data_IF_871198055325
#
_entry.id   IF_871198055325
#
_cell.length_a   1.000
_cell.length_b   1.000
_cell.length_c   1.000
_cell.angle_alpha   90.00
_cell.angle_beta   90.00
_cell.angle_gamma   90.00
#
_symmetry.space_group_name_H-M   'P 1'
#
loop_
_entity.id
_entity.type
_entity.pdbx_description
1 polymer ?
#
# COMPACT_ATOMS: atom_id res chain seq x y z
N UNK A 1 -22.31 -30.87 -15.51
CA UNK A 1 -23.01 -31.45 -15.55
C UNK A 1 -23.49 -32.13 -17.12
N UNK A 2 -23.63 -32.97 -17.83
CA UNK A 2 -24.09 -33.05 -19.19
C UNK A 2 -24.95 -33.95 -19.56
N UNK A 3 -25.90 -33.45 -20.30
CA UNK A 3 -26.92 -34.84 -20.45
C UNK A 3 -26.89 -34.52 -21.73
N UNK A 4 -27.53 -35.77 -22.29
CA UNK A 4 -27.67 -36.54 -23.61
C UNK A 4 -29.10 -37.23 -23.58
N UNK A 5 -30.04 -36.77 -24.39
CA UNK A 5 -31.68 -38.06 -24.54
C UNK A 5 -31.44 -38.52 -25.49
N UNK A 6 -30.15 -38.12 -26.78
CA UNK A 6 -30.78 -38.95 -28.16
C UNK A 6 -30.97 -37.77 -29.35
N UNK A 7 -31.59 -36.50 -29.05
CA UNK A 7 -31.36 -35.40 -30.03
C UNK A 7 -31.06 -34.33 -29.58
N UNK A 8 -30.99 -33.85 -27.92
CA UNK A 8 -30.57 -32.92 -27.64
C UNK A 8 -29.52 -32.79 -26.68
N UNK A 9 -28.28 -32.26 -26.47
CA UNK A 9 -27.30 -31.91 -25.43
C UNK A 9 -28.16 -31.00 -24.40
N UNK A 10 -28.01 -31.16 -23.10
CA UNK A 10 -28.21 -29.84 -22.63
C UNK A 10 -26.93 -30.03 -21.93
N UNK A 11 -26.65 -28.71 -21.25
CA UNK A 11 -25.26 -28.24 -20.45
C UNK A 11 -25.46 -28.03 -19.32
N UNK A 12 -25.71 -28.20 -17.58
CA UNK A 12 -25.69 -27.24 -17.31
C UNK A 12 -24.20 -27.14 -16.30
N UNK A 13 -23.95 -25.50 -16.05
CA UNK A 13 -22.90 -25.47 -14.93
C UNK A 13 -23.62 -25.72 -13.61
N UNK A 14 -22.98 -26.94 -12.98
CA UNK A 14 -23.09 -27.09 -11.39
C UNK A 14 -22.50 -25.99 -10.53
N UNK A 15 -22.61 -24.98 -9.70
CA UNK A 15 -22.19 -24.00 -8.85
C UNK A 15 -21.61 -24.97 -7.87
N UNK A 16 -20.40 -24.90 -7.89
CA UNK A 16 -19.32 -25.61 -6.34
C UNK A 16 -19.05 -24.32 -5.67
N UNK A 17 -19.44 -24.74 -4.13
CA UNK A 17 -18.90 -23.57 -3.80
C UNK A 17 -17.23 -23.76 -3.29
N UNK A 18 -16.36 -22.94 -4.13
CA UNK A 18 -14.62 -23.21 -4.00
C UNK A 18 -14.38 -21.67 -3.64
N UNK A 19 -13.28 -21.72 -2.65
CA UNK A 19 -12.50 -20.73 -2.01
C UNK A 19 -11.76 -19.70 -3.07
N UNK A 20 -12.87 -18.11 -2.92
CA UNK A 20 -12.63 -17.38 -4.16
C UNK A 20 -11.22 -16.31 -3.63
N UNK A 21 -10.73 -16.80 -4.45
CA UNK A 21 -9.43 -15.29 -4.92
C UNK A 21 -9.37 -14.24 -4.49
N UNK A 22 -9.01 -13.33 -3.79
CA UNK A 22 -9.71 -11.88 -3.60
C UNK A 22 -8.66 -10.92 -3.82
N UNK A 23 -8.96 -9.98 -4.52
CA UNK A 23 -7.61 -8.91 -4.58
C UNK A 23 -8.39 -7.93 -3.76
N UNK A 24 -7.27 -7.35 -3.19
CA UNK A 24 -7.32 -6.30 -2.34
C UNK A 24 -6.72 -5.04 -2.09
N UNK A 25 -6.63 -3.44 -2.27
CA UNK A 25 -5.53 -2.57 -1.91
C UNK A 25 -5.92 -1.68 -0.86
N UNK A 26 -4.74 -1.94 0.24
CA UNK A 26 -4.67 -0.53 1.06
C UNK A 26 -3.82 0.15 0.65
N UNK A 27 -4.04 1.94 1.13
CA UNK A 27 -3.64 2.95 0.76
C UNK A 27 -2.79 2.93 2.50
N UNK A 28 -1.47 3.21 2.62
CA UNK A 28 -0.43 3.26 3.52
C UNK A 28 0.42 4.55 3.62
N UNK A 29 -0.54 5.45 3.12
CA UNK A 29 0.65 6.88 3.22
C UNK A 29 -0.31 7.53 4.46
N UNK A 30 -1.13 7.18 5.23
CA UNK A 30 -1.77 7.73 6.26
C UNK A 30 -1.04 7.00 7.50
N UNK A 31 -0.43 6.05 7.14
CA UNK A 31 0.07 5.24 8.63
C UNK A 31 0.87 5.97 9.00
N UNK A 32 1.58 5.94 10.05
CA UNK A 32 2.71 6.26 10.80
C UNK A 32 4.06 5.73 10.94
N UNK A 33 3.67 3.92 10.70
CA UNK A 33 4.25 2.81 11.31
C UNK A 33 4.24 1.75 10.96
N UNK A 34 4.98 0.76 10.85
CA UNK A 34 5.25 -0.63 10.94
C UNK A 34 3.95 -1.28 11.61
N UNK A 35 3.73 -0.92 13.03
CA UNK A 35 2.81 -0.96 14.26
C UNK A 35 1.70 -1.03 13.38
N UNK A 36 1.21 0.08 13.29
CA UNK A 36 -0.12 0.82 12.61
C UNK A 36 -0.30 -0.08 11.10
N UNK A 37 0.64 -0.21 10.34
CA UNK A 37 0.12 -1.35 9.06
C UNK A 37 -0.19 -2.96 9.91
N UNK A 38 0.78 -3.10 11.01
CA UNK A 38 0.05 -4.75 11.05
C UNK A 38 -1.35 -4.65 11.99
N UNK A 39 -2.15 -3.42 12.38
CA UNK A 39 -2.87 -3.42 13.37
C UNK A 39 -3.74 -3.13 12.15
N UNK A 40 -4.06 -2.10 10.79
CA UNK A 40 -4.96 -1.79 9.99
C UNK A 40 -4.79 -3.57 9.17
N UNK A 41 -4.11 -3.94 8.76
CA UNK A 41 -4.61 -5.44 7.86
C UNK A 41 -4.85 -6.37 8.64
N UNK A 42 -4.98 -6.31 10.27
CA UNK A 42 -5.18 -7.07 10.97
C UNK A 42 -6.54 -7.13 11.09
N UNK A 43 -7.57 -5.99 10.93
CA UNK A 43 -8.67 -5.57 10.92
C UNK A 43 -9.15 -6.54 9.73
N UNK A 44 -8.65 -6.26 8.62
CA UNK A 44 -9.27 -7.06 7.35
C UNK A 44 -9.11 -8.56 6.93
N UNK A 45 -8.46 -9.21 7.55
CA UNK A 45 -7.68 -10.73 7.89
C UNK A 45 -8.84 -10.95 8.70
N UNK A 46 -9.03 -12.60 7.74
CA UNK A 46 -9.56 -13.74 7.75
C UNK A 46 -9.20 -14.73 7.09
N UNK A 47 -9.00 -16.18 7.97
CA UNK A 47 -8.29 -16.95 8.25
C UNK A 47 -8.79 -18.13 7.16
N UNK A 48 -9.99 -17.89 6.14
CA UNK A 48 -10.55 -18.40 5.21
C UNK A 48 -10.11 -17.91 3.74
N UNK A 49 -9.61 -16.30 3.70
CA UNK A 49 -9.38 -16.18 2.45
C UNK A 49 -8.18 -16.05 2.21
N UNK A 50 -8.19 -16.51 0.95
CA UNK A 50 -7.16 -16.86 -0.38
C UNK A 50 -6.98 -15.26 -0.74
N UNK A 51 -5.95 -14.52 -0.62
CA UNK A 51 -5.89 -13.24 -0.87
C UNK A 51 -4.52 -12.40 -1.41
N UNK A 52 -4.73 -11.45 -2.53
CA UNK A 52 -3.88 -10.91 -3.31
C UNK A 52 -4.37 -9.40 -2.63
N UNK A 53 -3.00 -9.12 -1.48
CA UNK A 53 -2.98 -7.50 -0.44
C UNK A 53 -1.94 -6.66 -1.77
N UNK A 54 -2.46 -5.61 -2.33
CA UNK A 54 -1.63 -4.55 -3.07
C UNK A 54 -1.23 -3.19 -1.79
N UNK A 55 -0.31 -3.35 -1.47
CA UNK A 55 0.45 -2.16 -0.22
C UNK A 55 0.72 -0.96 -1.36
N UNK A 56 -0.31 0.38 -1.28
CA UNK A 56 -0.14 1.64 -1.95
C UNK A 56 0.26 2.85 -1.41
N UNK A 57 0.73 3.66 -1.84
CA UNK A 57 0.89 4.82 -1.31
C UNK A 57 2.44 5.12 -0.92
N UNK A 58 2.29 6.21 -0.11
CA UNK A 58 3.99 6.54 0.23
C UNK A 58 4.07 6.92 1.90
N UNK A 59 4.43 5.95 2.36
CA UNK A 59 4.40 5.92 3.97
C UNK A 59 5.87 6.42 4.50
N UNK A 60 5.75 7.14 5.50
CA UNK A 60 7.03 7.72 5.98
C UNK A 60 7.91 6.99 6.14
N UNK A 61 7.79 5.50 6.33
CA UNK A 61 8.53 4.72 6.76
C UNK A 61 8.43 3.52 5.66
N UNK A 62 9.95 2.64 5.87
CA UNK A 62 10.20 1.70 5.13
C UNK A 62 9.30 0.29 6.19
N UNK A 63 8.44 -0.21 4.66
CA UNK A 63 7.39 -1.39 5.23
C UNK A 63 8.38 -2.78 5.02
N UNK A 64 8.56 -3.22 6.03
CA UNK A 64 9.54 -4.51 6.47
C UNK A 64 8.36 -5.54 6.10
N UNK A 65 8.58 -6.26 4.87
CA UNK A 65 7.71 -7.26 4.31
C UNK A 65 7.95 -8.57 4.87
N UNK A 66 9.42 -8.34 5.54
CA UNK A 66 9.53 -9.92 6.16
C UNK A 66 8.84 -10.17 7.21
N UNK A 67 8.35 -9.36 8.56
CA UNK A 67 7.87 -8.95 9.75
C UNK A 67 5.95 -9.12 9.01
N UNK A 68 5.86 -8.65 8.20
CA UNK A 68 4.17 -8.99 7.26
C UNK A 68 4.04 -10.48 7.31
N UNK A 69 5.00 -11.29 6.74
CA UNK A 69 4.50 -12.75 6.09
C UNK A 69 4.96 -13.70 7.52
N UNK A 70 5.94 -13.17 8.62
CA UNK A 70 5.76 -14.02 9.93
C UNK A 70 4.62 -13.50 10.64
N UNK A 71 4.03 -12.12 10.90
CA UNK A 71 2.87 -11.90 12.01
C UNK A 71 1.14 -12.17 11.19
N UNK A 72 1.81 -11.45 9.91
CA UNK A 72 -0.18 -11.79 9.11
C UNK A 72 -0.25 -13.23 8.23
N UNK A 73 0.89 -13.88 7.55
CA UNK A 73 0.41 -14.57 7.19
C UNK A 73 -0.44 -16.14 8.13
N UNK A 74 -0.13 -15.83 9.11
CA UNK A 74 -1.12 -16.77 9.64
C UNK A 74 -2.42 -16.33 9.62
N UNK A 75 -3.21 -15.27 9.80
CA UNK A 75 -4.34 -15.05 10.14
C UNK A 75 -4.85 -15.04 8.65
N UNK A 76 -4.42 -15.36 7.60
CA UNK A 76 -5.19 -15.40 6.29
C UNK A 76 -4.93 -17.15 5.96
N UNK A 77 -5.54 -17.55 5.00
CA UNK A 77 -5.96 -19.18 4.41
C UNK A 77 -4.18 -19.23 3.67
N UNK A 78 -4.17 -17.59 2.85
CA UNK A 78 -3.06 -17.64 1.96
C UNK A 78 -3.35 -15.95 1.59
N UNK A 79 -2.19 -15.46 1.60
CA UNK A 79 -1.94 -14.29 1.06
C UNK A 79 -0.81 -13.87 0.59
N UNK A 80 -0.93 -13.28 -0.81
CA UNK A 80 0.54 -12.84 -1.86
C UNK A 80 0.57 -11.24 -1.44
N UNK A 81 1.54 -10.89 -1.13
CA UNK A 81 1.93 -9.71 -0.47
C UNK A 81 2.10 -8.58 -2.53
N UNK A 82 1.97 -7.54 -2.29
CA UNK A 82 2.31 -6.30 -3.38
C UNK A 82 2.40 -5.42 -2.92
N UNK A 83 3.67 -4.88 -2.90
CA UNK A 83 4.10 -3.73 -2.88
C UNK A 83 4.60 -2.77 -3.50
N UNK A 84 3.65 -1.91 -3.70
CA UNK A 84 3.85 -0.69 -4.70
C UNK A 84 3.62 0.18 -4.16
N UNK A 85 4.51 0.30 -2.95
CA UNK A 85 5.26 1.92 -2.19
C UNK A 85 6.36 2.23 -2.04
N UNK A 86 6.06 3.66 -2.37
CA UNK A 86 7.54 4.54 -2.01
C UNK A 86 7.80 5.37 -1.06
N UNK A 87 9.09 4.36 -0.59
CA UNK A 87 9.69 5.18 0.36
C UNK A 87 10.53 6.18 0.13
N UNK A 88 10.68 7.24 0.36
CA UNK A 88 11.51 8.98 0.56
C UNK A 88 12.34 8.85 1.42
N UNK A 89 13.57 7.65 1.39
CA UNK A 89 14.36 7.93 2.96
C UNK A 89 14.95 9.62 2.83
N UNK A 90 15.24 10.25 4.10
CA UNK A 90 15.81 11.11 4.29
C UNK A 90 17.05 11.48 3.32
N UNK A 91 17.96 10.49 3.34
CA UNK A 91 19.16 10.74 2.29
C UNK A 91 18.83 10.63 0.98
N UNK A 92 17.37 10.41 0.16
CA UNK A 92 16.97 10.70 -0.63
C UNK A 92 16.79 12.07 -0.93
N UNK A 93 15.96 12.26 -0.13
CA UNK A 93 15.29 13.91 0.60
C UNK A 93 16.17 14.90 0.09
N UNK A 94 17.30 14.85 0.72
CA UNK A 94 18.61 15.46 0.87
C UNK A 94 19.27 15.62 -0.76
N UNK A 95 19.38 14.30 -1.23
CA UNK A 95 19.45 14.50 -2.11
C UNK A 95 18.92 15.54 -3.70
N UNK A 96 17.36 15.43 -3.35
CA UNK A 96 16.59 16.05 -4.04
C UNK A 96 16.58 17.34 -3.78
N UNK A 97 16.62 17.59 -2.24
CA UNK A 97 17.10 19.29 -2.36
C UNK A 97 18.40 20.05 -2.73
N UNK A 98 19.23 19.39 -3.01
CA UNK A 98 20.26 19.81 -3.72
C UNK A 98 20.36 20.27 -4.96
N UNK A 99 19.24 19.61 -5.59
CA UNK A 99 18.31 19.45 -6.93
C UNK A 99 18.09 21.21 -7.79
N UNK A 100 18.56 21.83 -8.94
CA UNK A 100 18.15 22.65 -9.26
C UNK A 100 17.09 22.89 -10.11
N UNK A 101 16.19 21.93 -9.45
CA UNK A 101 15.05 21.59 -10.67
C UNK A 101 13.63 21.98 -9.41
N UNK A 102 12.35 22.10 -9.62
CA UNK A 102 11.27 22.78 -9.47
C UNK A 102 11.13 21.26 -7.97
N UNK A 103 11.55 20.23 -8.24
CA UNK A 103 11.24 19.21 -7.37
C UNK A 103 12.40 19.21 -6.16
N UNK A 104 13.46 19.96 -6.63
CA UNK A 104 14.60 20.23 -5.70
C UNK A 104 14.03 21.50 -4.53
N UNK A 105 13.43 22.71 -5.54
CA UNK A 105 12.59 23.54 -4.79
C UNK A 105 12.07 22.99 -3.89
N UNK A 106 10.80 22.11 -4.21
CA UNK A 106 9.71 22.08 -3.24
C UNK A 106 9.91 21.40 -2.39
N UNK A 107 11.56 20.15 -2.43
CA UNK A 107 11.70 19.96 -0.96
C UNK A 107 12.08 20.85 0.14
N UNK A 108 13.33 21.66 -0.76
CA UNK A 108 13.60 22.49 0.48
C UNK A 108 12.66 23.40 1.37
N UNK A 109 11.49 23.86 0.68
CA UNK A 109 10.43 24.96 0.94
C UNK A 109 9.65 23.82 2.25
N UNK A 110 9.38 22.69 1.62
CA UNK A 110 9.14 21.64 3.00
C UNK A 110 9.72 21.49 3.69
N UNK A 111 10.82 21.24 3.78
CA UNK A 111 11.86 21.13 4.89
C UNK A 111 12.09 22.43 5.83
N UNK A 112 12.08 23.39 4.81
CA UNK A 112 12.26 25.03 5.98
C UNK A 112 10.84 24.74 7.10
N UNK A 113 9.24 24.60 6.29
CA UNK A 113 8.32 24.11 6.97
C UNK A 113 8.17 23.74 8.06
N UNK A 114 8.75 22.59 7.97
CA UNK A 114 8.79 21.18 8.83
C UNK A 114 9.97 21.79 9.85
N UNK A 115 10.59 22.91 9.71
CA UNK A 115 11.85 23.35 10.69
C UNK A 115 11.09 24.60 11.47
N UNK A 116 10.02 24.90 11.10
CA UNK A 116 9.15 26.10 11.74
C UNK A 116 8.02 25.90 12.31
N UNK A 117 7.92 24.52 12.22
CA UNK A 117 6.47 23.73 12.54
C UNK A 117 6.38 24.15 14.05
N UNK A 118 5.25 24.72 15.10
CA UNK A 118 5.20 24.79 16.22
C UNK A 118 4.85 23.79 16.92
N UNK A 119 4.20 22.53 16.72
CA UNK A 119 3.29 21.56 16.66
C UNK A 119 3.89 19.97 16.75
N UNK A 120 3.62 18.70 17.13
CA UNK A 120 3.73 17.30 15.97
C UNK A 120 3.32 17.60 14.58
N UNK A 121 1.42 17.68 15.48
CA UNK A 121 0.86 17.81 14.08
C UNK A 121 0.88 18.23 13.19
N UNK A 122 0.96 19.64 12.90
CA UNK A 122 1.86 20.79 11.97
C UNK A 122 2.56 19.98 10.86
N UNK A 123 4.00 19.36 11.90
CA UNK A 123 5.05 18.50 11.17
C UNK A 123 4.64 17.81 10.64
N UNK A 124 3.86 16.79 10.94
CA UNK A 124 3.37 15.24 10.21
C UNK A 124 2.64 15.83 8.91
N UNK A 125 1.64 16.70 8.93
CA UNK A 125 1.10 17.31 8.06
C UNK A 125 1.80 17.92 7.00
N UNK A 126 2.83 18.84 7.29
CA UNK A 126 3.92 19.16 6.28
C UNK A 126 4.75 17.94 5.66
N UNK A 127 5.28 17.29 6.60
CA UNK A 127 5.35 15.87 6.16
C UNK A 127 4.74 14.91 5.16
N UNK A 128 3.48 14.59 5.39
CA UNK A 128 2.34 14.11 4.30
C UNK A 128 2.14 14.94 2.85
N UNK A 129 2.15 16.58 3.25
CA UNK A 129 2.10 17.22 2.10
C UNK A 129 3.50 16.97 0.94
N UNK A 130 4.93 16.96 1.57
CA UNK A 130 6.09 16.34 0.58
C UNK A 130 5.72 15.23 0.35
N UNK A 131 5.43 14.15 0.54
CA UNK A 131 5.23 12.82 0.34
C UNK A 131 4.49 13.07 -1.02
N UNK A 132 3.26 13.50 -0.57
CA UNK A 132 2.13 13.45 -1.81
C UNK A 132 2.49 14.70 -2.74
N UNK A 133 3.48 15.70 -2.65
CA UNK A 133 3.68 16.77 -3.50
C UNK A 133 4.83 15.96 -4.85
N UNK A 134 5.78 15.26 -3.89
CA UNK A 134 6.73 14.18 -4.85
C UNK A 134 6.07 13.56 -5.10
N UNK A 135 5.55 12.52 -5.37
CA UNK A 135 4.33 11.77 -6.16
C UNK A 135 3.79 12.51 -6.99
N UNK A 136 2.87 13.58 -6.85
CA UNK A 136 2.43 14.28 -8.18
C UNK A 136 3.81 15.12 -9.32
N UNK A 137 4.99 14.99 -8.37
CA UNK A 137 5.78 15.72 -9.90
C UNK A 137 6.58 14.81 -10.10
N UNK A 138 6.75 13.24 -9.93
CA UNK A 138 7.55 11.77 -10.21
C UNK A 138 6.41 11.44 -11.24
N UNK A 139 4.82 11.72 -11.15
CA UNK A 139 3.71 11.05 -12.13
C UNK A 139 3.63 11.98 -13.33
N UNK A 140 4.36 12.89 -13.86
CA UNK A 140 4.50 14.03 -14.98
C UNK A 140 5.11 13.35 -16.17
N UNK A 141 4.65 12.02 -16.69
CA UNK A 141 4.90 11.51 -17.81
C UNK A 141 3.20 10.79 -18.36
#
# INVERSE_FOLDING_TARGET
>A
MVQWNGAEVTIEKVPVDVRQFKKRSLDVSLLANQEELLVEISKIANPEDLVSLSLEGNPPFQINEELLNVVLEPLFFYVEWNNQTQFFSEAYLQALSLEQTIRGHFVRRMQEKMKVAQDPGERALVEQALLKGLQALEGGK
#
